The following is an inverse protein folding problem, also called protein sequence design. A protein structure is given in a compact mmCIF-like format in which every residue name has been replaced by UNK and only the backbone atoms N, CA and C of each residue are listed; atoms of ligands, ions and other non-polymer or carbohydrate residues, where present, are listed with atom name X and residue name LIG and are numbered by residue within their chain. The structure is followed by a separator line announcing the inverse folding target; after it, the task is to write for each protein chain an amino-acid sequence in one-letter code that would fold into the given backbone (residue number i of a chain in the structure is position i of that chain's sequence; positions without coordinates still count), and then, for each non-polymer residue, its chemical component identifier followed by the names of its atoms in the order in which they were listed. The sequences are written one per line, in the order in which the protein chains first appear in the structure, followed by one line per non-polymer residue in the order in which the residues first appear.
data_IF_191962325359
#
_entry.id   IF_191962325359
#
_cell.length_a   1.000
_cell.length_b   1.000
_cell.length_c   1.000
_cell.angle_alpha   90.00
_cell.angle_beta   90.00
_cell.angle_gamma   90.00
#
_symmetry.space_group_name_H-M   'P 1'
#
loop_
_entity.id
_entity.type
_entity.pdbx_description
1 polymer ?
#
# COMPACT_ATOMS: atom_id res chain seq x y z
N UNK A 1 -11.73 2.17 -3.62
CA UNK A 1 -11.30 1.49 -4.67
C UNK A 1 -11.89 1.56 -5.93
N UNK A 2 -11.14 1.87 -6.86
CA UNK A 2 -11.82 2.58 -8.02
C UNK A 2 -10.76 4.07 -9.04
N UNK A 3 -9.89 4.35 -8.37
CA UNK A 3 -9.07 5.77 -8.80
C UNK A 3 -8.00 5.32 -10.02
N UNK A 4 -7.93 4.67 -9.78
CA UNK A 4 -6.42 4.11 -10.89
C UNK A 4 -4.91 4.30 -10.54
N UNK A 5 -4.98 4.61 -9.43
CA UNK A 5 -3.77 4.66 -8.56
C UNK A 5 -2.49 3.16 -8.55
N UNK A 6 -2.88 2.18 -8.63
CA UNK A 6 -2.25 1.31 -9.30
C UNK A 6 -1.49 1.30 -10.65
N UNK A 7 -2.71 1.55 -11.70
CA UNK A 7 -2.58 1.55 -13.00
C UNK A 7 -1.71 2.52 -13.34
N UNK A 8 -2.37 3.73 -13.16
CA UNK A 8 -1.24 5.08 -13.14
C UNK A 8 0.42 4.96 -12.77
N UNK A 9 0.39 4.56 -11.37
CA UNK A 9 1.45 4.76 -10.30
C UNK A 9 2.79 3.73 -11.26
N UNK A 10 1.83 2.32 -11.71
CA UNK A 10 2.82 1.83 -12.60
C UNK A 10 3.12 1.99 -14.15
N UNK A 11 2.64 2.85 -14.51
CA UNK A 11 3.14 3.65 -15.62
C UNK A 11 4.31 4.45 -15.33
N UNK A 12 3.57 5.73 -14.30
CA UNK A 12 4.46 6.29 -13.87
C UNK A 12 5.94 6.03 -13.16
N UNK A 13 5.76 5.07 -12.44
CA UNK A 13 6.90 4.26 -12.27
C UNK A 13 7.97 4.23 -13.40
N UNK A 14 7.64 3.09 -14.04
CA UNK A 14 8.23 2.74 -15.29
C UNK A 14 8.69 3.98 -16.32
N UNK A 15 8.22 5.23 -16.15
CA UNK A 15 8.85 6.26 -17.32
C UNK A 15 9.36 7.21 -16.39
N UNK A 16 9.74 7.35 -14.87
CA UNK A 16 10.79 7.59 -14.07
C UNK A 16 12.17 6.89 -13.81
N UNK A 17 11.78 5.81 -14.01
CA UNK A 17 12.77 4.39 -14.12
C UNK A 17 12.89 3.89 -12.14
N UNK A 18 12.13 4.55 -11.45
CA UNK A 18 11.42 4.13 -9.97
C UNK A 18 11.12 2.86 -10.07
N UNK A 19 11.05 2.40 -8.87
CA UNK A 19 10.20 1.19 -7.97
C UNK A 19 8.98 1.45 -8.03
N UNK A 20 7.77 0.89 -8.17
CA UNK A 20 6.05 0.87 -8.30
C UNK A 20 6.34 0.12 -6.46
N UNK A 21 5.39 0.95 -5.57
CA UNK A 21 4.66 0.16 -4.35
C UNK A 21 3.75 0.54 -3.87
N UNK A 22 3.09 -0.52 -2.85
CA UNK A 22 1.40 -0.21 -2.69
C UNK A 22 1.62 -1.03 -1.67
N UNK A 23 0.51 0.08 -0.74
CA UNK A 23 1.08 -0.03 0.25
C UNK A 23 -0.33 -1.12 1.12
N UNK A 24 -1.47 -1.35 0.02
CA UNK A 24 -2.48 -1.97 0.17
C UNK A 24 -1.75 -3.47 -0.32
N UNK A 25 -0.92 -3.62 -0.58
CA UNK A 25 0.02 -5.12 -0.69
C UNK A 25 0.94 -5.29 -0.26
N UNK A 26 1.46 -4.75 0.41
CA UNK A 26 2.72 -4.11 1.79
C UNK A 26 1.71 -4.82 3.06
N UNK A 27 0.75 -4.43 3.24
CA UNK A 27 -0.26 -4.89 4.64
C UNK A 27 -0.49 -6.27 4.32
N UNK A 28 -0.70 -6.75 3.09
CA UNK A 28 -1.47 -8.17 2.77
C UNK A 28 0.08 -9.33 2.84
N UNK A 29 0.69 -8.52 2.17
CA UNK A 29 1.91 -9.45 2.24
C UNK A 29 2.37 -9.91 3.53
N UNK A 30 2.52 -8.54 4.71
CA UNK A 30 3.34 -8.33 5.90
C UNK A 30 2.30 -8.74 6.87
N UNK A 31 1.60 -9.02 6.72
CA UNK A 31 0.21 -9.95 7.88
C UNK A 31 -0.46 -11.10 7.11
N UNK A 32 -0.16 -11.72 6.05
CA UNK A 32 -0.61 -13.27 5.31
C UNK A 32 -1.76 -13.63 5.18
N UNK A 33 -2.78 -12.00 5.05
CA UNK A 33 -3.92 -11.99 4.66
C UNK A 33 -5.11 -10.96 4.34
N UNK A 34 -5.94 -10.91 3.41
CA UNK A 34 -6.51 -10.05 2.71
C UNK A 34 -7.19 -8.81 3.55
N UNK A 35 -7.03 -7.78 2.68
CA UNK A 35 -7.64 -6.33 3.71
C UNK A 35 -8.73 -7.14 4.43
N UNK A 36 -9.84 -7.82 3.20
CA UNK A 36 -11.47 -8.02 3.97
C UNK A 36 -11.22 -8.89 5.28
N UNK A 37 -10.44 -9.80 5.27
CA UNK A 37 -10.35 -10.91 6.74
C UNK A 37 -9.45 -9.95 7.96
N UNK A 38 -8.34 -8.50 7.60
CA UNK A 38 -8.03 -8.37 8.43
C UNK A 38 -9.10 -7.08 9.16
N UNK A 39 -10.24 -6.32 8.56
CA UNK A 39 -11.08 -5.69 8.98
C UNK A 39 -11.75 -6.39 9.54
N UNK A 40 -12.16 -7.71 9.54
CA UNK A 40 -13.05 -9.09 9.82
C UNK A 40 -12.26 -9.28 11.18
N UNK A 41 -11.38 -9.33 11.40
CA UNK A 41 -10.58 -10.01 12.67
C UNK A 41 -10.00 -8.58 13.11
N UNK A 42 -10.12 -7.66 13.14
CA UNK A 42 -8.87 -6.39 13.59
C UNK A 42 -10.05 -4.95 13.82
N UNK A 43 -11.06 -5.05 12.93
CA UNK A 43 -11.87 -3.97 12.78
C UNK A 43 -11.11 -2.94 11.61
N UNK A 44 -12.04 -1.87 11.49
CA UNK A 44 -11.33 -0.64 10.47
C UNK A 44 -10.01 -0.14 11.96
N UNK A 45 -10.36 -0.31 13.38
CA UNK A 45 -9.52 0.38 13.89
C UNK A 45 -7.37 -0.25 13.85
N UNK A 46 -8.09 -1.73 13.69
CA UNK A 46 -6.19 -2.33 13.70
C UNK A 46 -5.77 -2.28 12.00
N UNK A 47 -6.61 -2.48 11.45
CA UNK A 47 -6.75 -1.67 9.69
C UNK A 47 -5.69 -0.76 9.33
N UNK A 48 -6.38 0.56 10.04
CA UNK A 48 -5.69 1.90 10.43
C UNK A 48 -4.39 1.95 10.73
N UNK A 49 -4.24 1.47 11.94
CA UNK A 49 -2.77 1.22 13.17
C UNK A 49 -1.79 0.59 11.75
N UNK A 50 -2.00 -0.50 11.48
CA UNK A 50 -1.18 -1.34 10.40
C UNK A 50 -1.03 -0.28 9.09
N UNK A 51 -2.18 0.33 8.36
CA UNK A 51 -1.95 1.25 7.45
C UNK A 51 -0.90 2.23 7.70
N UNK A 52 -1.19 2.86 8.77
CA UNK A 52 -0.03 4.31 9.25
C UNK A 52 1.27 3.64 9.63
N UNK A 53 1.61 2.62 10.21
CA UNK A 53 2.67 2.11 10.26
C UNK A 53 3.69 1.51 8.83
N UNK A 54 2.76 1.04 8.03
CA UNK A 54 3.49 0.65 6.39
C UNK A 54 3.72 1.92 5.95
N UNK A 55 2.91 2.72 5.84
CA UNK A 55 3.36 4.30 4.92
C UNK A 55 4.52 5.04 5.84
N UNK A 56 4.62 4.92 7.02
CA UNK A 56 5.42 5.59 7.54
C UNK A 56 7.02 4.93 7.41
N UNK A 57 6.63 3.38 7.47
CA UNK A 57 8.40 2.81 6.96
C UNK A 57 8.40 3.22 5.36
N UNK A 58 7.67 2.74 4.37
CA UNK A 58 7.31 2.93 2.90
C UNK A 58 8.08 4.30 2.59
N UNK A 59 7.44 5.39 3.10
CA UNK A 59 7.94 6.60 3.08
C UNK A 59 9.48 6.94 3.14
N UNK A 60 10.05 6.23 3.85
CA UNK A 60 11.65 5.98 4.02
C UNK A 60 12.30 5.49 2.63
N UNK A 61 11.79 5.38 2.35
CA UNK A 61 12.37 4.32 0.68
C UNK A 61 12.60 5.38 -0.23
N UNK A 62 14.11 5.17 -0.94
CA UNK A 62 14.29 6.32 -1.81
C UNK A 62 14.09 6.03 -3.27
N UNK A 63 13.55 6.45 -4.31
CA UNK A 63 13.49 6.10 -5.88
C UNK A 63 12.27 4.99 -6.25
N UNK A 64 11.06 5.42 -5.23
CA UNK A 64 10.10 4.83 -5.27
C UNK A 64 8.72 5.66 -5.85
N UNK A 65 7.74 5.05 -6.42
CA UNK A 65 6.41 5.93 -6.55
C UNK A 65 5.82 5.13 -5.86
N UNK A 66 5.12 5.58 -4.56
CA UNK A 66 4.28 4.93 -3.68
C UNK A 66 2.61 5.17 -3.84
N UNK A 67 2.16 4.06 -4.62
CA UNK A 67 0.71 4.60 -3.84
C UNK A 67 0.25 4.18 -2.57
N UNK A 68 -1.12 5.03 -1.93
CA UNK A 68 -1.27 4.54 -0.71
C UNK A 68 -2.66 3.95 -0.90
N UNK A 69 -3.05 3.63 0.50
CA UNK A 69 -4.43 2.61 0.41
C UNK A 69 -5.76 3.31 -0.10
N UNK A 70 -6.83 2.99 -0.27
CA UNK A 70 -8.24 3.89 -0.17
C UNK A 70 -9.34 3.17 -0.42
#
# INVERSE_FOLDING_TARGET
MGAGKSTIGKYLARQLGLAFADTDTEIEHRTGADIPWIFDVEGESGFRDREQQVVEEMTQMDDIVLATGG
#
